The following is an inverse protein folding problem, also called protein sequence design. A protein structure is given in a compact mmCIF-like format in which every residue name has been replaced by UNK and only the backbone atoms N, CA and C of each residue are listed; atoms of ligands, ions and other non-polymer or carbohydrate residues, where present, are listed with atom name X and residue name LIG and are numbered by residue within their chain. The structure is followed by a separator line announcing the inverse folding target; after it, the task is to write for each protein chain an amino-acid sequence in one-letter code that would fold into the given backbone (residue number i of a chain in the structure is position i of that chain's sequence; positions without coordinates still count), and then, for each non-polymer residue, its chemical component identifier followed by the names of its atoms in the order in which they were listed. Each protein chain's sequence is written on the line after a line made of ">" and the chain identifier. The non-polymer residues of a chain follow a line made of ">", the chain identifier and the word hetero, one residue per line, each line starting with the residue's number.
data_IF_900000413721
#
_entry.id   IF_900000413721
#
_cell.length_a   1.000
_cell.length_b   1.000
_cell.length_c   1.000
_cell.angle_alpha   90.00
_cell.angle_beta   90.00
_cell.angle_gamma   90.00
#
_symmetry.space_group_name_H-M   'P 1'
#
loop_
_entity.id
_entity.type
_entity.pdbx_description
1 polymer ?
#
# COMPACT_ATOMS: atom_id res chain seq x y z
N UNK A 1 23.53 -16.95 -74.45
CA UNK A 1 23.35 -17.83 -73.55
C UNK A 1 22.50 -16.74 -71.93
N UNK A 2 21.24 -16.26 -72.18
CA UNK A 2 21.22 -15.56 -71.00
C UNK A 2 19.90 -16.73 -70.74
N UNK A 3 19.69 -17.12 -69.05
CA UNK A 3 19.34 -17.21 -68.28
C UNK A 3 18.24 -16.65 -67.59
N UNK A 4 17.14 -16.36 -68.05
CA UNK A 4 16.01 -15.45 -67.01
C UNK A 4 15.84 -16.44 -65.47
N UNK A 5 16.39 -16.04 -64.50
CA UNK A 5 15.57 -16.75 -63.25
C UNK A 5 14.14 -16.04 -63.27
N UNK A 6 13.12 -16.81 -63.08
CA UNK A 6 12.16 -16.17 -62.59
C UNK A 6 11.97 -16.65 -60.99
N UNK A 7 12.17 -15.37 -60.37
CA UNK A 7 11.95 -15.14 -59.08
C UNK A 7 10.75 -15.71 -58.81
N UNK A 8 10.82 -16.23 -57.35
CA UNK A 8 9.30 -16.94 -56.59
C UNK A 8 8.74 -15.68 -55.86
N UNK A 9 8.11 -14.76 -56.06
CA UNK A 9 7.25 -13.54 -55.31
C UNK A 9 6.66 -14.46 -54.30
N UNK A 10 6.95 -14.35 -53.01
CA UNK A 10 5.45 -15.00 -52.17
C UNK A 10 4.48 -13.98 -52.25
N UNK A 11 3.40 -15.15 -52.14
CA UNK A 11 1.94 -14.78 -52.40
C UNK A 11 1.73 -13.91 -50.57
N UNK A 12 1.81 -12.39 -50.61
CA UNK A 12 1.30 -11.97 -49.70
C UNK A 12 -0.23 -12.27 -49.42
N UNK A 13 -0.65 -12.99 -47.92
CA UNK A 13 -1.82 -13.40 -47.17
C UNK A 13 -1.65 -12.45 -46.92
N UNK A 14 -2.89 -11.67 -47.36
CA UNK A 14 -3.94 -10.91 -46.40
C UNK A 14 -4.35 -10.79 -45.18
N UNK A 15 -4.35 -10.83 -44.04
CA UNK A 15 -5.30 -10.98 -42.81
C UNK A 15 -7.11 -10.75 -43.42
N UNK A 16 -7.64 -11.49 -43.47
CA UNK A 16 -9.20 -11.97 -43.15
C UNK A 16 -9.98 -10.76 -42.32
N UNK A 17 -10.91 -10.04 -42.61
CA UNK A 17 -11.28 -9.17 -41.52
C UNK A 17 -11.85 -10.14 -40.44
N UNK A 18 -12.42 -10.98 -40.68
CA UNK A 18 -12.84 -12.04 -39.39
C UNK A 18 -12.26 -13.11 -38.71
N UNK A 19 -10.57 -12.85 -39.54
CA UNK A 19 -9.63 -13.30 -38.29
C UNK A 19 -9.20 -12.02 -37.01
N UNK A 20 -9.58 -11.04 -37.73
CA UNK A 20 -9.12 -10.28 -36.83
C UNK A 20 -10.51 -9.83 -35.64
N UNK A 21 -11.82 -9.69 -36.18
CA UNK A 21 -12.72 -10.04 -35.53
C UNK A 21 -12.93 -10.78 -34.28
N UNK A 22 -12.79 -11.60 -34.92
CA UNK A 22 -12.60 -12.74 -33.89
C UNK A 22 -11.43 -12.65 -32.08
N UNK A 23 -10.27 -12.22 -33.01
CA UNK A 23 -9.56 -11.78 -31.99
C UNK A 23 -9.94 -11.08 -30.97
N UNK A 24 -10.51 -9.69 -31.56
CA UNK A 24 -10.95 -8.78 -30.49
C UNK A 24 -11.78 -9.10 -29.91
N UNK A 25 -12.80 -9.86 -30.27
CA UNK A 25 -14.11 -10.69 -29.19
C UNK A 25 -13.06 -11.51 -28.67
N UNK A 26 -12.36 -12.48 -28.56
CA UNK A 26 -11.54 -13.08 -27.55
C UNK A 26 -10.88 -12.07 -26.13
N UNK A 27 -10.24 -11.29 -26.67
CA UNK A 27 -9.56 -10.44 -26.14
C UNK A 27 -10.33 -9.80 -24.60
N UNK A 28 -11.21 -8.67 -25.87
CA UNK A 28 -12.43 -8.49 -24.55
C UNK A 28 -13.22 -9.63 -23.77
N UNK A 29 -13.30 -10.86 -23.98
CA UNK A 29 -13.58 -11.40 -23.08
C UNK A 29 -12.96 -11.75 -22.35
N UNK A 30 -11.98 -12.07 -22.28
CA UNK A 30 -10.62 -12.45 -21.23
C UNK A 30 -10.35 -11.42 -20.50
N UNK A 31 -10.16 -9.69 -21.32
CA UNK A 31 -10.39 -8.76 -20.10
C UNK A 31 -11.15 -8.24 -19.31
N UNK A 32 -12.71 -8.39 -19.75
CA UNK A 32 -13.65 -8.54 -18.81
C UNK A 32 -13.90 -9.12 -17.47
N UNK A 33 -13.31 -10.57 -17.31
CA UNK A 33 -12.79 -10.95 -16.40
C UNK A 33 -11.82 -10.77 -15.28
N UNK A 34 -10.74 -10.30 -15.74
CA UNK A 34 -9.13 -9.84 -15.42
C UNK A 34 -9.62 -8.43 -14.95
N UNK A 35 -10.25 -7.38 -14.89
CA UNK A 35 -10.35 -6.15 -14.83
C UNK A 35 -11.05 -6.41 -13.03
N UNK A 36 -12.14 -7.04 -12.70
CA UNK A 36 -12.71 -7.38 -11.23
C UNK A 36 -11.69 -7.77 -10.32
N UNK A 37 -11.15 -8.98 -10.95
CA UNK A 37 -10.21 -9.49 -10.39
C UNK A 37 -8.66 -8.77 -9.88
N UNK A 38 -8.47 -7.63 -10.60
CA UNK A 38 -7.03 -6.69 -10.53
C UNK A 38 -7.65 -5.80 -9.34
N UNK A 39 -9.16 -5.86 -9.68
CA UNK A 39 -8.98 -4.67 -8.81
C UNK A 39 -8.97 -5.06 -7.14
N UNK A 40 -9.59 -6.32 -7.05
CA UNK A 40 -9.73 -7.27 -5.67
C UNK A 40 -8.00 -7.78 -5.13
N UNK A 41 -7.63 -7.80 -5.93
CA UNK A 41 -5.70 -8.58 -5.55
C UNK A 41 -5.23 -6.94 -5.57
N UNK A 42 -5.34 -5.98 -5.81
CA UNK A 42 -4.59 -4.71 -5.71
C UNK A 42 -5.46 -4.37 -3.85
N UNK A 43 -6.93 -4.24 -3.45
CA UNK A 43 -7.20 -4.17 -2.55
C UNK A 43 -6.29 -4.65 -1.32
N UNK A 44 -6.45 -6.18 -1.61
CA UNK A 44 -5.45 -6.63 -0.41
C UNK A 44 -3.98 -6.54 -0.81
N UNK A 45 -3.55 -5.78 -1.37
CA UNK A 45 -2.04 -5.68 -1.16
C UNK A 45 -2.13 -4.11 -0.62
N UNK A 46 -2.89 -3.29 -0.73
CA UNK A 46 -2.76 -2.00 -0.23
C UNK A 46 -3.04 -2.04 1.09
N UNK A 47 -4.61 -2.86 1.52
CA UNK A 47 -4.45 -3.06 2.97
C UNK A 47 -2.94 -3.75 3.98
N UNK A 48 -2.21 -4.97 3.40
CA UNK A 48 -1.22 -5.27 3.86
C UNK A 48 0.04 -4.39 3.82
N UNK A 49 -0.13 -3.36 2.86
CA UNK A 49 0.85 -2.47 2.61
C UNK A 49 1.10 -1.33 4.11
N UNK A 50 -0.39 -0.56 4.22
CA UNK A 50 -0.68 -0.19 4.99
C UNK A 50 -0.37 -0.31 6.54
N UNK A 51 -0.74 -1.89 6.48
CA UNK A 51 -0.82 -2.33 7.92
C UNK A 51 0.88 -2.55 8.20
N UNK A 52 1.72 -2.59 7.55
CA UNK A 52 3.07 -2.76 7.60
C UNK A 52 3.89 -0.85 8.10
N UNK A 53 3.18 0.03 7.23
CA UNK A 53 3.44 1.46 7.25
C UNK A 53 3.33 1.69 8.95
N UNK A 54 2.02 1.58 8.74
CA UNK A 54 1.57 1.57 10.64
C UNK A 54 2.38 1.48 11.39
N UNK A 55 2.82 -0.27 11.21
CA UNK A 55 3.74 -0.45 11.99
C UNK A 55 5.08 -0.46 12.02
N UNK A 56 5.90 0.04 10.97
CA UNK A 56 6.72 0.32 10.74
C UNK A 56 6.95 2.10 12.45
N UNK A 57 5.89 2.99 11.80
CA UNK A 57 5.50 3.62 12.72
C UNK A 57 5.30 3.58 13.85
N UNK A 58 4.71 2.47 14.15
CA UNK A 58 5.04 2.15 15.79
C UNK A 58 6.09 2.24 16.10
N UNK A 59 6.88 1.12 16.00
CA UNK A 59 7.89 1.24 15.51
C UNK A 59 9.05 1.92 16.16
N UNK A 60 8.94 3.15 15.03
CA UNK A 60 9.94 4.14 15.25
C UNK A 60 9.03 5.07 16.56
N UNK A 61 8.07 4.80 16.90
CA UNK A 61 7.42 5.54 17.96
C UNK A 61 7.80 5.23 19.45
N UNK A 62 7.94 3.68 19.50
CA UNK A 62 8.55 3.08 20.60
C UNK A 62 9.45 3.52 21.18
N UNK A 63 10.58 3.43 20.08
CA UNK A 63 12.06 3.47 19.95
C UNK A 63 12.38 5.19 20.63
N UNK A 64 11.05 6.28 19.46
CA UNK A 64 11.30 7.43 20.53
C UNK A 64 10.76 8.12 22.15
N UNK A 65 9.84 6.68 22.48
CA UNK A 65 9.25 6.79 23.57
C UNK A 65 10.40 6.46 24.83
N UNK A 66 11.12 5.31 24.36
CA UNK A 66 11.82 4.68 25.04
C UNK A 66 13.33 5.67 25.15
N UNK A 67 13.41 6.63 24.54
CA UNK A 67 14.50 7.49 24.77
C UNK A 67 14.17 8.83 25.00
N UNK A 68 12.91 9.27 25.24
CA UNK A 68 12.13 10.20 25.55
C UNK A 68 11.14 10.55 26.65
N UNK A 69 11.59 9.58 27.43
CA UNK A 69 11.17 9.12 28.90
C UNK A 69 9.28 9.07 28.98
N UNK A 70 9.64 7.88 27.94
CA UNK A 70 7.65 6.72 27.96
C UNK A 70 6.73 8.47 27.49
N UNK A 71 7.17 9.49 26.79
CA UNK A 71 6.07 9.84 25.68
C UNK A 71 6.63 10.01 24.52
N UNK A 72 5.33 9.77 23.46
CA UNK A 72 5.33 10.19 22.04
C UNK A 72 5.34 11.38 21.95
N UNK A 73 6.09 11.56 20.48
CA UNK A 73 5.76 12.75 19.90
C UNK A 73 4.58 13.52 19.73
N UNK A 74 4.41 15.22 20.13
CA UNK A 74 3.20 15.46 19.33
C UNK A 74 3.03 15.09 18.16
N UNK A 75 3.74 15.96 16.99
CA UNK A 75 3.80 15.54 15.69
C UNK A 75 4.75 14.54 15.42
N UNK A 76 4.62 13.77 14.20
CA UNK A 76 5.43 12.57 13.56
C UNK A 76 6.89 12.90 12.88
N UNK A 77 6.83 13.94 12.56
CA UNK A 77 8.01 14.95 11.76
C UNK A 77 8.85 14.87 12.84
N UNK A 78 8.93 15.05 14.10
CA UNK A 78 9.87 15.06 14.81
C UNK A 78 10.44 13.53 15.10
N UNK A 79 10.14 12.38 14.14
CA UNK A 79 10.88 11.67 14.33
C UNK A 79 12.21 11.47 13.10
N UNK A 80 11.82 12.54 12.26
CA UNK A 80 12.72 12.61 11.18
C UNK A 80 13.43 13.64 11.17
N UNK A 81 13.20 14.56 11.85
CA UNK A 81 13.80 16.14 12.02
C UNK A 81 14.34 15.63 13.10
N UNK A 82 14.10 14.89 14.58
CA UNK A 82 14.97 14.88 15.72
C UNK A 82 16.34 14.69 15.77
N UNK A 83 16.93 15.19 16.87
CA UNK A 83 18.78 14.94 16.97
C UNK A 83 19.02 13.35 16.60
N UNK A 84 18.18 12.64 16.60
CA UNK A 84 18.07 10.91 16.45
C UNK A 84 16.93 10.44 15.57
N UNK A 85 17.23 10.36 14.33
CA UNK A 85 15.80 10.07 12.98
C UNK A 85 16.10 8.68 13.32
N UNK A 86 14.39 8.18 13.79
CA UNK A 86 13.79 6.93 14.00
C UNK A 86 13.63 6.27 12.65
N UNK A 87 13.08 7.26 11.82
CA UNK A 87 12.34 6.91 10.31
C UNK A 87 12.85 7.71 9.55
N UNK A 88 13.36 7.32 8.30
CA UNK A 88 13.62 7.96 7.21
C UNK A 88 13.08 9.06 6.60
N UNK A 89 11.84 8.69 6.43
CA UNK A 89 10.32 9.18 5.88
C UNK A 89 9.08 8.51 6.06
N UNK A 90 8.18 9.31 6.42
CA UNK A 90 6.29 8.72 6.59
C UNK A 90 6.15 7.80 4.80
N UNK A 91 5.52 7.08 4.93
CA UNK A 91 5.22 6.20 3.64
C UNK A 91 4.05 6.85 3.61
N UNK A 92 3.60 6.81 2.60
CA UNK A 92 2.14 7.44 2.06
C UNK A 92 1.04 6.61 2.03
N UNK A 93 -0.12 6.55 2.52
CA UNK A 93 -0.99 4.92 2.02
C UNK A 93 -1.22 4.63 0.88
N UNK A 94 -0.91 4.02 -0.25
CA UNK A 94 -0.94 3.46 -1.23
C UNK A 94 -2.41 3.46 -1.95
N UNK A 95 -3.46 3.29 -0.93
CA UNK A 95 -5.02 3.46 -1.65
C UNK A 95 -4.74 5.35 -1.37
N UNK A 96 -4.78 6.14 -0.71
CA UNK A 96 -4.89 7.22 -0.44
C UNK A 96 -4.48 8.15 -0.73
N UNK A 97 -3.23 8.08 -0.95
CA UNK A 97 -1.85 8.85 -1.30
C UNK A 97 -1.72 10.12 -0.16
N UNK A 98 -2.43 9.79 0.88
CA UNK A 98 -1.99 10.50 2.00
C UNK A 98 -1.12 10.11 3.04
N UNK A 99 -0.51 10.99 3.52
CA UNK A 99 0.33 10.38 4.58
C UNK A 99 -0.39 10.26 6.32
N UNK A 100 0.15 9.65 6.90
CA UNK A 100 -0.61 9.03 8.68
C UNK A 100 -0.01 10.41 8.97
N UNK A 101 1.07 11.62 9.03
CA UNK A 101 0.90 12.72 9.82
C UNK A 101 -0.76 13.16 9.86
N UNK A 102 -1.15 13.38 9.03
CA UNK A 102 -2.95 13.93 9.03
C UNK A 102 -3.50 13.33 9.87
N UNK A 103 -3.77 12.24 10.52
CA UNK A 103 -4.41 11.34 10.96
C UNK A 103 -3.89 10.65 12.05
N UNK A 104 -2.40 10.87 12.42
CA UNK A 104 -1.73 11.02 13.72
C UNK A 104 -2.15 12.13 14.79
N UNK A 105 -2.60 11.22 16.10
CA UNK A 105 -2.96 11.95 17.15
C UNK A 105 -2.33 11.63 18.51
N UNK A 106 -2.10 12.56 19.24
CA UNK A 106 -1.54 12.01 21.01
C UNK A 106 -2.80 12.51 21.53
N UNK A 107 -2.84 11.51 22.71
CA UNK A 107 -3.86 11.80 24.18
C UNK A 107 -2.88 10.95 25.29
N UNK A 108 -4.08 11.64 26.64
CA UNK A 108 -3.13 11.32 27.77
C UNK A 108 -1.43 11.64 27.89
N UNK A 109 -1.49 13.46 27.72
CA UNK A 109 -0.11 14.17 28.08
C UNK A 109 0.97 12.88 27.33
N UNK A 110 0.56 12.83 26.14
CA UNK A 110 1.68 11.63 25.10
C UNK A 110 1.78 10.59 25.88
N UNK A 111 1.02 10.12 26.55
CA UNK A 111 1.40 8.82 27.06
C UNK A 111 0.49 7.85 26.02
N UNK A 112 -0.28 8.16 24.93
CA UNK A 112 -1.20 7.20 24.14
C UNK A 112 -1.05 7.97 22.46
N UNK A 113 -0.50 7.48 21.63
CA UNK A 113 -1.64 7.71 20.52
C UNK A 113 -1.87 7.10 19.56
N UNK A 114 -2.07 7.58 18.64
CA UNK A 114 -3.46 6.53 17.64
C UNK A 114 -2.91 7.25 16.24
N UNK A 115 -2.49 6.64 15.26
CA UNK A 115 -2.72 6.61 13.69
C UNK A 115 -3.59 5.88 13.30
N UNK A 116 -4.10 6.75 12.63
CA UNK A 116 -5.75 5.88 11.61
C UNK A 116 -5.15 5.83 10.25
N UNK A 117 -5.74 4.91 9.39
CA UNK A 117 -5.25 5.17 8.09
C UNK A 117 -5.82 5.82 7.48
N UNK A 118 -5.71 6.58 6.20
CA UNK A 118 -5.97 7.93 5.86
C UNK A 118 -6.36 7.70 4.55
N UNK A 119 -6.59 5.64 4.54
CA UNK A 119 -7.18 5.74 3.14
C UNK A 119 -8.87 5.03 3.20
N UNK A 120 -9.49 4.01 2.66
CA UNK A 120 -10.43 2.82 2.68
C UNK A 120 -10.38 1.63 3.37
N UNK A 121 -9.37 1.65 4.02
CA UNK A 121 -9.17 0.46 5.00
C UNK A 121 -9.52 1.50 6.26
N UNK A 122 -10.53 0.92 6.88
CA UNK A 122 -10.74 1.44 8.59
C UNK A 122 -9.58 1.00 9.46
N UNK A 123 -8.39 0.98 9.14
CA UNK A 123 -7.08 0.34 10.15
C UNK A 123 -6.83 1.56 11.31
N UNK A 124 -6.48 0.79 12.21
CA UNK A 124 -6.40 1.90 13.52
C UNK A 124 -5.24 1.03 13.88
N UNK A 125 -4.30 2.01 14.73
CA UNK A 125 -3.31 1.50 15.57
C UNK A 125 -3.13 2.72 16.57
N UNK A 126 -3.42 2.01 17.99
CA UNK A 126 -2.94 2.49 19.19
C UNK A 126 -1.99 2.16 19.69
N UNK A 127 -1.05 2.95 20.61
CA UNK A 127 0.18 2.66 20.90
C UNK A 127 -0.37 3.43 22.62
N UNK A 128 0.02 2.72 23.48
CA UNK A 128 0.12 2.92 25.35
C UNK A 128 1.24 3.07 25.39
N UNK A 129 1.70 3.72 26.86
CA UNK A 129 2.44 3.39 27.79
C UNK A 129 2.10 2.59 28.73
N UNK A 130 2.32 1.09 29.31
CA UNK A 130 1.50 0.59 30.17
C UNK A 130 2.72 0.08 31.05
N UNK A 131 2.74 0.03 31.96
CA UNK A 131 3.62 -0.29 32.90
C UNK A 131 5.38 0.31 33.09
N UNK A 132 5.32 1.80 32.49
CA UNK A 132 6.06 1.99 32.02
C UNK A 132 7.56 1.66 30.54
N UNK A 133 6.29 1.01 29.78
CA UNK A 133 6.72 0.58 28.27
C UNK A 133 5.99 0.87 27.80
N UNK A 134 6.92 1.61 26.11
CA UNK A 134 5.49 1.50 25.42
C UNK A 134 5.00 0.40 24.49
N UNK A 135 3.66 0.23 24.35
CA UNK A 135 3.52 -1.18 23.53
C UNK A 135 2.45 -0.95 22.60
N UNK A 136 2.20 -1.41 21.78
CA UNK A 136 0.89 -1.48 20.78
C UNK A 136 0.04 -2.08 21.26
N UNK A 137 -1.20 -1.62 21.36
CA UNK A 137 -2.45 -1.87 22.48
C UNK A 137 -2.82 -3.31 21.47
N UNK A 138 -3.21 -4.47 22.79
CA UNK A 138 -3.76 -5.59 22.01
C UNK A 138 -5.27 -5.52 21.21
N UNK A 139 -5.22 -5.63 19.88
CA UNK A 139 -6.85 -5.70 19.46
C UNK A 139 -7.03 -4.88 18.34
N UNK A 140 -5.50 -3.77 18.75
CA UNK A 140 -6.13 -2.60 16.99
C UNK A 140 -5.76 -3.31 15.93
N UNK A 141 -4.26 -3.39 15.89
CA UNK A 141 -3.94 -3.77 14.64
C UNK A 141 -4.57 -4.98 13.28
N UNK A 142 -5.90 -5.18 13.61
CA UNK A 142 -6.79 -6.10 12.73
C UNK A 142 -8.07 -6.00 12.91
N UNK A 143 -8.88 -4.75 13.44
CA UNK A 143 -10.36 -4.90 13.12
C UNK A 143 -10.69 -5.16 11.93
N UNK A 144 -10.24 -5.76 10.84
CA UNK A 144 -11.01 -6.57 9.57
C UNK A 144 -11.38 -7.76 10.16
N UNK A 145 -11.99 -8.19 10.73
CA UNK A 145 -12.41 -9.48 11.47
C UNK A 145 -13.13 -10.01 10.08
N UNK A 146 -12.30 -11.46 10.06
CA UNK A 146 -12.53 -12.62 8.81
C UNK A 146 -14.16 -12.71 8.67
N UNK A 147 -14.96 -11.63 8.50
CA UNK A 147 -16.39 -12.06 8.43
C UNK A 147 -17.38 -11.07 7.77
N UNK A 148 -16.94 -11.20 5.93
CA UNK A 148 -18.03 -11.26 5.42
C UNK A 148 -17.75 -11.83 3.46
#
# INVERSE_FOLDING_TARGET
>A
MFIHSRGFRPRRSGFTLIELMVVIAIIGILAAILTPVLMRARFKTYHSACIQNERNLATSLELYSLENGQLFPDALDTLILGPSPYIQHIETCPSSGVSYETTYAVDNNNTEYLITCPGDHELQLVGVVEDGYPQIANGVLNQYNASR
#
